data_IF_641252662457
#
_entry.id   IF_641252662457
#
_cell.length_a   1.000
_cell.length_b   1.000
_cell.length_c   1.000
_cell.angle_alpha   90.00
_cell.angle_beta   90.00
_cell.angle_gamma   90.00
#
_symmetry.space_group_name_H-M   'P 1'
#
loop_
_entity.id
_entity.type
_entity.pdbx_description
1 polymer ?
#
# COMPACT_ATOMS: atom_id res chain seq x y z
N UNK A 1 -10.51 14.77 32.09
CA UNK A 1 -10.53 14.71 33.62
C UNK A 1 -11.69 13.93 34.01
N UNK A 2 -11.49 12.07 33.12
CA UNK A 2 -12.10 11.35 33.89
C UNK A 2 -11.36 10.09 34.27
N UNK A 3 -10.36 10.28 35.68
CA UNK A 3 -9.45 9.36 36.23
C UNK A 3 -10.62 8.32 36.53
N UNK A 4 -10.41 7.00 35.66
CA UNK A 4 -10.65 5.52 36.21
C UNK A 4 -9.50 5.15 37.40
N UNK A 5 -9.10 5.62 38.16
CA UNK A 5 -8.24 5.16 38.74
C UNK A 5 -8.31 4.03 39.36
N UNK A 6 -7.74 2.60 38.49
CA UNK A 6 -7.43 1.32 39.43
C UNK A 6 -7.17 1.38 40.46
N UNK A 7 -8.10 0.39 41.25
CA UNK A 7 -8.19 0.85 42.70
C UNK A 7 -6.54 0.14 43.41
N UNK A 8 -5.56 0.48 42.68
CA UNK A 8 -4.28 0.39 43.47
C UNK A 8 -3.02 1.59 43.26
N UNK A 9 -3.47 2.50 42.71
CA UNK A 9 -2.60 3.62 42.47
C UNK A 9 -2.02 3.64 40.77
N UNK A 10 -2.47 2.53 40.25
CA UNK A 10 -1.68 2.14 39.02
C UNK A 10 -2.22 3.21 37.42
N UNK A 11 -1.57 3.41 36.99
CA UNK A 11 -2.19 4.46 35.51
C UNK A 11 -2.35 3.66 34.64
N UNK A 12 -3.40 3.20 34.20
CA UNK A 12 -3.26 2.38 32.98
C UNK A 12 -3.99 3.56 31.81
N UNK A 13 -3.47 2.92 30.40
CA UNK A 13 -3.92 3.89 29.23
C UNK A 13 -5.66 4.00 29.06
N UNK A 14 -6.23 5.01 28.50
CA UNK A 14 -7.31 5.01 28.59
C UNK A 14 -7.84 4.18 27.46
N UNK A 15 -7.13 4.30 25.89
CA UNK A 15 -7.17 3.83 24.77
C UNK A 15 -6.57 2.42 24.71
N UNK A 16 -6.74 1.54 23.66
CA UNK A 16 -5.85 0.19 23.09
C UNK A 16 -5.42 0.91 22.25
N UNK A 17 -5.75 2.14 21.07
CA UNK A 17 -5.24 2.94 20.36
C UNK A 17 -3.73 3.34 20.31
N UNK A 18 -2.86 3.53 19.20
CA UNK A 18 -1.40 3.78 19.34
C UNK A 18 -1.39 5.14 19.64
N UNK A 19 0.05 5.80 19.89
CA UNK A 19 0.10 7.15 19.93
C UNK A 19 -0.28 8.11 18.65
N UNK A 20 -1.15 7.67 17.55
CA UNK A 20 -1.21 8.34 16.07
C UNK A 20 -2.47 8.03 16.05
N UNK A 21 -3.71 9.10 16.53
CA UNK A 21 -5.20 9.09 15.92
C UNK A 21 -5.25 8.63 14.53
N UNK A 22 -6.50 7.64 14.99
CA UNK A 22 -7.09 7.10 13.48
C UNK A 22 -6.44 6.02 12.96
N UNK A 23 -5.00 5.47 13.64
CA UNK A 23 -4.35 4.45 12.71
C UNK A 23 -3.98 3.65 14.64
N UNK A 24 -3.45 2.64 14.28
CA UNK A 24 -3.00 1.38 14.31
C UNK A 24 -1.63 1.19 14.40
N UNK A 25 -0.81 0.94 15.07
CA UNK A 25 0.67 1.06 14.83
C UNK A 25 1.04 -0.68 15.39
N UNK A 26 2.06 -1.18 13.77
CA UNK A 26 2.98 -2.65 13.75
C UNK A 26 2.34 -2.98 13.04
N UNK A 27 3.60 -3.45 11.56
CA UNK A 27 4.17 -4.05 10.36
C UNK A 27 3.46 -5.23 10.55
N UNK A 28 2.34 -5.99 10.07
CA UNK A 28 1.87 -7.54 10.18
C UNK A 28 1.15 -8.01 11.37
N UNK A 29 0.79 -7.36 12.28
CA UNK A 29 0.16 -7.32 13.32
C UNK A 29 -1.60 -7.68 13.17
N UNK A 30 -2.16 -8.77 14.19
CA UNK A 30 -3.28 -9.09 14.42
C UNK A 30 -4.16 -8.08 14.63
N UNK A 31 -4.24 -7.02 14.02
CA UNK A 31 -5.76 -6.37 14.68
C UNK A 31 -6.93 -6.28 14.59
N UNK A 32 -7.74 -5.29 15.77
CA UNK A 32 -9.28 -5.56 15.95
C UNK A 32 -9.40 -4.36 15.92
N UNK A 33 -10.81 -3.69 15.47
CA UNK A 33 -11.43 -2.38 15.33
C UNK A 33 -12.72 -2.04 14.89
N UNK A 34 -13.51 -1.56 15.38
CA UNK A 34 -14.74 -0.96 15.18
C UNK A 34 -15.35 -0.02 15.51
N UNK A 35 -16.33 1.03 14.28
CA UNK A 35 -16.69 1.81 14.18
C UNK A 35 -17.82 2.53 15.19
N UNK A 36 -18.81 0.90 15.43
CA UNK A 36 -19.44 0.77 16.53
C UNK A 36 -19.49 -0.34 17.84
N UNK A 37 -19.70 0.29 18.86
CA UNK A 37 -19.10 -0.33 19.97
C UNK A 37 -20.20 -2.00 19.72
N UNK A 38 -18.75 -3.01 20.00
CA UNK A 38 -19.91 -4.26 19.59
C UNK A 38 -20.52 -4.94 18.07
N UNK A 39 -19.59 -4.33 17.82
CA UNK A 39 -19.84 -4.91 15.95
C UNK A 39 -18.80 -5.76 16.10
N UNK A 40 -17.72 -5.80 16.58
CA UNK A 40 -16.76 -7.17 16.74
C UNK A 40 -17.80 -8.12 17.01
N UNK A 41 -17.45 -9.54 16.90
CA UNK A 41 -17.91 -10.74 17.59
C UNK A 41 -16.89 -11.01 18.47
N UNK A 42 -17.25 -11.40 19.88
CA UNK A 42 -16.41 -11.96 20.97
C UNK A 42 -16.35 -13.62 20.64
N UNK A 43 -15.25 -13.86 20.53
CA UNK A 43 -14.59 -15.27 20.37
C UNK A 43 -15.44 -16.18 19.21
N UNK A 44 -15.82 -15.79 18.28
CA UNK A 44 -15.82 -16.36 16.91
C UNK A 44 -15.87 -15.54 15.88
N UNK A 45 -15.46 -15.95 14.50
CA UNK A 45 -15.61 -15.48 13.32
C UNK A 45 -17.17 -15.01 12.98
N UNK A 46 -18.12 -16.38 13.15
CA UNK A 46 -19.28 -16.56 11.66
C UNK A 46 -20.35 -16.92 12.92
N UNK A 47 -20.62 -15.80 13.63
CA UNK A 47 -22.29 -16.39 14.82
C UNK A 47 -23.11 -16.47 13.84
N UNK A 48 -24.07 -16.67 14.17
CA UNK A 48 -25.44 -16.92 13.42
C UNK A 48 -26.12 -15.53 13.18
N UNK A 49 -25.85 -14.73 14.23
CA UNK A 49 -26.51 -13.18 14.40
C UNK A 49 -25.27 -12.67 14.39
N UNK A 50 -25.05 -11.05 14.07
CA UNK A 50 -23.95 -10.62 14.14
C UNK A 50 -24.68 -9.04 14.46
N UNK A 51 -24.08 -8.50 15.75
CA UNK A 51 -24.40 -7.27 15.94
C UNK A 51 -25.15 -6.14 15.07
N UNK A 52 -26.14 -5.49 15.25
CA UNK A 52 -26.22 -4.29 14.07
C UNK A 52 -26.80 -4.87 12.94
N UNK A 53 -27.22 -6.51 12.88
CA UNK A 53 -27.12 -7.05 11.41
C UNK A 53 -26.27 -7.22 10.28
N UNK A 54 -24.93 -7.16 10.88
CA UNK A 54 -23.75 -6.96 9.58
C UNK A 54 -23.66 -8.74 9.29
N UNK A 55 -23.18 -8.80 7.80
CA UNK A 55 -22.54 -9.71 6.76
C UNK A 55 -21.06 -9.64 7.83
N UNK A 56 -20.62 -11.27 7.75
CA UNK A 56 -18.91 -11.63 7.91
C UNK A 56 -19.10 -11.71 6.74
N UNK A 57 -17.65 -11.49 6.26
CA UNK A 57 -16.87 -11.48 5.13
C UNK A 57 -15.34 -11.79 5.11
N UNK A 58 -14.55 -12.63 4.61
CA UNK A 58 -13.10 -12.88 5.24
C UNK A 58 -12.65 -12.17 3.57
N UNK A 59 -11.32 -11.67 3.75
CA UNK A 59 -10.44 -11.61 2.89
C UNK A 59 -9.56 -11.95 2.94
N UNK A 60 -9.09 -12.95 1.78
CA UNK A 60 -7.97 -14.17 2.04
C UNK A 60 -6.78 -13.59 1.10
N UNK A 61 -6.03 -13.07 1.84
CA UNK A 61 -4.43 -12.24 0.83
C UNK A 61 -3.38 -13.47 1.16
N UNK A 62 -3.58 -14.83 1.19
CA UNK A 62 -2.87 -15.56 1.13
C UNK A 62 -3.56 -17.26 1.22
N UNK A 63 -2.65 -18.19 0.32
CA UNK A 63 -3.74 -19.75 0.88
C UNK A 63 -3.35 -20.18 1.48
N UNK A 64 -5.00 -20.36 2.56
CA UNK A 64 -5.31 -21.10 3.18
C UNK A 64 -4.44 -21.99 4.14
N UNK A 65 -3.47 -22.71 3.50
CA UNK A 65 -2.28 -23.64 4.05
C UNK A 65 -0.81 -23.12 4.04
N UNK A 66 -0.22 -21.20 4.11
CA UNK A 66 0.27 -21.01 4.35
C UNK A 66 0.62 -20.94 5.46
N UNK A 67 1.83 -20.88 5.56
CA UNK A 67 2.82 -20.91 7.01
C UNK A 67 2.54 -19.83 8.02
N UNK A 68 2.45 -20.27 9.38
CA UNK A 68 1.30 -18.77 10.01
C UNK A 68 2.57 -17.61 10.00
N UNK A 69 3.30 -17.50 9.75
CA UNK A 69 4.37 -16.18 9.47
C UNK A 69 4.40 -15.49 8.27
N UNK A 70 3.71 -16.48 7.18
CA UNK A 70 2.64 -15.70 5.90
C UNK A 70 1.54 -15.78 5.20
N UNK A 71 0.90 -16.49 6.98
CA UNK A 71 -0.18 -16.57 6.91
C UNK A 71 -1.23 -15.19 7.14
N UNK A 72 -2.02 -14.87 5.44
CA UNK A 72 -2.78 -13.13 5.97
C UNK A 72 -4.15 -13.37 5.70
N UNK A 73 -5.33 -12.91 6.45
CA UNK A 73 -6.51 -13.07 6.16
C UNK A 73 -7.08 -11.75 7.23
N UNK A 74 -8.27 -11.53 7.01
CA UNK A 74 -9.18 -10.39 7.59
C UNK A 74 -10.71 -10.46 7.57
N UNK A 75 -11.22 -10.68 7.99
CA UNK A 75 -12.65 -10.50 8.78
C UNK A 75 -13.21 -9.57 8.84
N UNK A 76 -14.22 -8.84 8.14
CA UNK A 76 -14.98 -7.76 8.14
C UNK A 76 -16.51 -8.51 8.04
N UNK A 77 -16.67 -6.77 8.80
CA UNK A 77 -18.09 -6.95 9.55
C UNK A 77 -18.97 -5.95 8.49
N UNK A 78 -19.59 -6.05 7.72
CA UNK A 78 -20.06 -5.42 7.00
C UNK A 78 -21.73 -4.85 6.57
N UNK A 79 -22.40 -3.60 5.64
CA UNK A 79 -23.68 -3.48 5.55
C UNK A 79 -23.97 -4.41 5.02
N UNK A 80 -23.62 -4.83 3.61
CA UNK A 80 -23.62 -5.82 2.53
C UNK A 80 -23.13 -6.68 2.00
N UNK A 81 -22.71 -7.39 1.98
CA UNK A 81 -21.63 -8.80 1.36
C UNK A 81 -21.22 -8.00 0.24
N UNK A 82 -19.92 -8.24 -0.44
CA UNK A 82 -19.12 -7.82 -1.65
C UNK A 82 -19.40 -8.58 -2.66
N UNK A 83 -20.19 -9.48 -2.81
CA UNK A 83 -20.81 -10.20 -3.88
C UNK A 83 -22.37 -9.28 -4.15
N UNK A 84 -22.79 -8.33 -3.54
CA UNK A 84 -23.82 -7.45 -3.66
C UNK A 84 -22.95 -5.60 -4.67
N UNK A 85 -21.69 -5.59 -4.14
CA UNK A 85 -20.82 -4.48 -5.04
C UNK A 85 -20.42 -4.89 -6.29
N UNK A 86 -20.66 -6.03 -6.98
CA UNK A 86 -20.07 -6.15 -8.38
C UNK A 86 -20.99 -7.15 -9.30
N UNK A 87 -21.65 -6.25 -9.76
CA UNK A 87 -22.49 -7.33 -10.96
C UNK A 87 -22.74 -6.40 -12.30
N UNK A 88 -22.46 -7.46 -13.18
CA UNK A 88 -23.02 -6.94 -14.54
C UNK A 88 -21.43 -5.86 -14.92
N UNK A 89 -20.47 -6.15 -15.32
CA UNK A 89 -19.73 -5.64 -15.25
C UNK A 89 -19.11 -5.13 -17.69
N UNK A 90 -19.02 -3.72 -17.74
CA UNK A 90 -18.12 -3.37 -18.70
C UNK A 90 -16.78 -3.62 -18.96
N UNK A 91 -16.26 -3.71 -19.99
CA UNK A 91 -15.29 -3.43 -20.14
C UNK A 91 -14.70 -2.02 -20.46
N UNK A 92 -13.94 -1.56 -20.16
CA UNK A 92 -12.86 -0.31 -20.15
C UNK A 92 -11.96 -0.09 -20.48
N UNK A 93 -11.20 0.84 -21.04
CA UNK A 93 -10.05 1.31 -21.38
C UNK A 93 -9.37 2.31 -20.96
N UNK A 94 -7.66 1.42 -20.43
CA UNK A 94 -6.84 2.48 -19.45
C UNK A 94 -5.75 2.51 -20.53
N UNK A 95 -5.50 3.77 -21.25
CA UNK A 95 -4.61 3.15 -22.57
C UNK A 95 -3.71 3.49 -22.17
N UNK A 96 -3.31 4.07 -20.82
CA UNK A 96 -1.40 4.26 -20.27
C UNK A 96 -1.48 3.29 -19.24
N UNK A 97 -2.56 2.65 -18.07
CA UNK A 97 -2.09 1.74 -17.30
C UNK A 97 -1.99 0.33 -18.18
N UNK A 98 -0.60 0.08 -18.65
CA UNK A 98 -0.11 -1.33 -18.97
C UNK A 98 0.24 -2.01 -17.96
N UNK A 99 0.12 -3.77 -18.39
CA UNK A 99 0.54 -4.55 -17.21
C UNK A 99 1.67 -5.80 -17.60
N UNK A 100 2.23 -6.47 -16.99
CA UNK A 100 3.25 -7.37 -17.35
C UNK A 100 2.77 -8.58 -18.24
N UNK A 101 2.53 -8.98 -19.06
CA UNK A 101 4.23 -8.82 -19.85
C UNK A 101 3.43 -7.57 -21.06
N UNK A 102 4.20 -6.80 -21.32
CA UNK A 102 4.21 -5.61 -22.47
C UNK A 102 5.24 -5.38 -22.87
N UNK A 103 5.72 -6.29 -23.90
CA UNK A 103 6.49 -6.43 -25.05
C UNK A 103 5.94 -5.40 -26.28
N UNK A 104 6.91 -4.61 -26.76
CA UNK A 104 6.94 -3.67 -27.56
C UNK A 104 7.60 -3.87 -28.80
N UNK A 105 7.26 -4.37 -29.99
CA UNK A 105 8.25 -5.56 -30.78
C UNK A 105 9.50 -4.45 -31.50
N UNK A 106 9.38 -2.99 -31.85
CA UNK A 106 10.05 -2.60 -32.45
C UNK A 106 11.42 -1.45 -31.46
N UNK A 107 10.81 -1.53 -30.03
CA UNK A 107 11.63 -0.65 -29.23
C UNK A 107 12.53 -1.26 -28.58
N UNK A 108 14.53 -0.80 -29.04
CA UNK A 108 15.22 -0.80 -28.51
C UNK A 108 15.76 -0.09 -27.67
N UNK A 109 15.55 -1.10 -26.26
CA UNK A 109 15.54 -0.20 -25.52
C UNK A 109 17.01 -0.58 -24.37
N UNK A 110 18.23 -0.27 -24.98
CA UNK A 110 19.59 -0.81 -24.50
C UNK A 110 20.54 -0.33 -23.63
N UNK A 111 19.76 1.03 -23.71
CA UNK A 111 20.70 2.50 -22.48
C UNK A 111 19.76 2.95 -21.64
N UNK A 112 20.93 4.14 -20.74
CA UNK A 112 19.86 4.41 -19.82
C UNK A 112 18.83 5.70 -20.05
N UNK A 113 17.67 5.42 -19.33
CA UNK A 113 16.49 6.48 -19.88
C UNK A 113 16.00 8.04 -18.38
N UNK A 114 16.32 9.07 -18.56
CA UNK A 114 16.14 9.61 -17.18
C UNK A 114 14.89 10.73 -18.03
N UNK A 115 13.81 10.82 -17.36
CA UNK A 115 12.69 11.84 -17.48
C UNK A 115 12.60 12.88 -16.50
N UNK A 116 12.45 14.39 -17.28
CA UNK A 116 11.68 15.02 -16.43
C UNK A 116 10.15 14.65 -15.58
N UNK A 117 10.05 16.13 -14.42
CA UNK A 117 9.01 15.29 -13.70
C UNK A 117 7.55 15.33 -14.90
N UNK A 118 6.66 14.61 -15.03
CA UNK A 118 5.76 14.47 -16.12
C UNK A 118 4.81 15.84 -15.44
N UNK A 119 4.43 16.54 -16.03
CA UNK A 119 3.35 17.41 -16.14
C UNK A 119 1.87 17.38 -15.99
N UNK A 120 1.81 18.23 -15.36
CA UNK A 120 -0.14 17.94 -14.64
C UNK A 120 -0.74 18.58 -15.81
N UNK A 121 -1.69 18.32 -16.56
CA UNK A 121 -2.76 18.46 -17.27
C UNK A 121 -3.88 18.75 -16.92
N UNK A 122 -4.90 20.08 -17.87
CA UNK A 122 -6.21 20.33 -17.41
C UNK A 122 -7.19 19.25 -18.04
N UNK A 123 -6.66 17.91 -18.38
CA UNK A 123 -7.49 16.99 -18.50
C UNK A 123 -8.25 16.28 -17.10
N UNK A 124 -9.38 16.36 -16.72
CA UNK A 124 -10.47 15.89 -15.60
C UNK A 124 -9.16 14.45 -15.35
N UNK A 125 -8.42 13.83 -14.68
CA UNK A 125 -8.13 12.61 -14.27
C UNK A 125 -7.74 12.13 -12.43
N UNK A 126 -8.53 11.26 -12.35
CA UNK A 126 -8.78 10.66 -11.57
C UNK A 126 -7.24 10.03 -10.75
N UNK A 127 -7.16 9.42 -9.70
CA UNK A 127 -5.87 9.00 -9.56
C UNK A 127 -6.21 7.02 -10.50
N UNK A 128 -6.95 6.54 -11.15
CA UNK A 128 -7.07 5.51 -11.38
C UNK A 128 -7.04 5.44 -13.21
N UNK A 129 -7.34 6.76 -13.48
CA UNK A 129 -7.60 6.84 -15.28
C UNK A 129 -6.75 8.23 -15.42
N UNK A 130 -5.32 8.55 -14.10
CA UNK A 130 -4.34 9.51 -14.70
C UNK A 130 -3.28 8.37 -14.43
N UNK A 131 -3.37 6.89 -13.62
CA UNK A 131 -2.03 5.85 -14.26
C UNK A 131 -1.73 6.17 -15.68
N UNK A 132 0.02 6.28 -15.78
CA UNK A 132 0.95 5.89 -16.52
C UNK A 132 2.23 4.91 -16.37
N UNK A 133 2.12 3.78 -17.13
CA UNK A 133 3.06 2.94 -16.88
C UNK A 133 4.46 3.39 -17.49
N UNK A 134 5.55 3.64 -16.62
CA UNK A 134 6.98 3.44 -16.94
C UNK A 134 7.64 2.40 -17.40
N UNK A 135 7.33 1.37 -16.52
CA UNK A 135 8.09 -0.12 -17.23
C UNK A 135 7.62 -1.09 -16.63
N UNK A 136 7.28 -2.62 -17.42
CA UNK A 136 6.67 -3.33 -16.78
C UNK A 136 7.74 -4.73 -16.78
N UNK A 137 7.50 -5.66 -15.70
CA UNK A 137 8.58 -6.44 -15.54
C UNK A 137 7.72 -8.09 -15.00
N UNK A 138 8.36 -9.14 -15.70
CA UNK A 138 7.21 -10.12 -15.84
C UNK A 138 6.03 -10.84 -16.21
N UNK A 139 4.91 -10.96 -15.58
CA UNK A 139 3.92 -11.85 -15.93
C UNK A 139 2.69 -11.62 -15.11
N UNK A 140 1.54 -11.19 -15.32
CA UNK A 140 0.75 -10.96 -14.05
C UNK A 140 -0.41 -11.94 -14.16
N UNK A 141 -0.38 -13.26 -15.16
CA UNK A 141 -0.80 -14.06 -15.38
C UNK A 141 -0.26 -15.77 -14.73
N UNK A 142 1.09 -15.04 -14.57
CA UNK A 142 1.57 -16.15 -13.90
C UNK A 142 2.23 -15.38 -12.28
N UNK A 143 1.59 -14.83 -11.90
CA UNK A 143 2.04 -13.79 -10.86
C UNK A 143 3.20 -13.43 -9.92
N UNK A 144 4.05 -13.10 -11.29
CA UNK A 144 5.37 -12.85 -11.37
C UNK A 144 5.61 -11.97 -11.94
N UNK A 145 6.36 -10.84 -10.55
CA UNK A 145 7.15 -9.49 -11.28
C UNK A 145 6.28 -8.00 -11.11
N UNK A 146 6.29 -6.96 -11.68
CA UNK A 146 5.61 -5.93 -11.30
C UNK A 146 5.05 -5.06 -11.99
N UNK A 147 4.81 -3.94 -12.01
CA UNK A 147 4.77 -2.48 -13.24
C UNK A 147 5.24 -1.32 -12.09
N UNK A 148 5.58 -0.05 -12.67
CA UNK A 148 6.07 1.06 -12.52
C UNK A 148 5.19 1.87 -12.92
N UNK A 149 4.56 2.73 -12.35
CA UNK A 149 3.74 4.10 -13.03
C UNK A 149 4.05 4.96 -12.31
N UNK A 150 3.62 6.30 -12.82
CA UNK A 150 3.37 7.69 -12.55
C UNK A 150 1.61 8.03 -12.04
N UNK A 151 1.22 7.90 -11.09
CA UNK A 151 -0.13 9.03 -11.35
C UNK A 151 -0.34 10.53 -11.21
N UNK A 152 -1.28 10.75 -12.03
CA UNK A 152 -1.49 11.90 -12.63
C UNK A 152 -2.78 12.62 -12.01
N UNK A 153 -3.31 13.44 -10.64
CA UNK A 153 -4.84 12.87 -10.31
C UNK A 153 -4.87 15.14 -10.45
N UNK A 154 -6.18 15.61 -10.77
CA UNK A 154 -6.45 16.51 -10.64
C UNK A 154 -8.12 16.58 -10.33
N UNK A 155 -8.36 15.46 -10.44
CA UNK A 155 -10.36 14.65 -10.05
C UNK A 155 -10.33 14.32 -9.28
N UNK A 156 -11.61 14.30 -7.84
CA UNK A 156 -11.59 13.35 -7.17
C UNK A 156 -12.35 12.28 -7.48
N UNK A 157 -12.38 11.18 -6.31
CA UNK A 157 -13.34 10.22 -7.31
C UNK A 157 -14.34 9.29 -5.92
N UNK A 158 -15.45 10.73 -6.27
CA UNK A 158 -16.38 10.62 -5.24
C UNK A 158 -17.21 9.62 -5.10
N UNK A 159 -17.48 9.27 -6.18
CA UNK A 159 -18.87 7.80 -6.19
C UNK A 159 -18.13 6.72 -7.26
N UNK A 160 -16.83 7.23 -7.34
CA UNK A 160 -15.64 5.72 -7.83
C UNK A 160 -15.43 5.00 -7.20
N UNK A 161 -15.00 3.84 -7.51
CA UNK A 161 -14.43 3.07 -6.26
C UNK A 161 -13.16 1.89 -7.44
N UNK A 162 -12.15 1.34 -6.67
CA UNK A 162 -11.54 0.95 -7.53
C UNK A 162 -10.91 -0.36 -6.83
N UNK A 163 -10.47 -1.08 -7.31
CA UNK A 163 -9.40 -2.79 -6.44
C UNK A 163 -8.72 -2.84 -7.76
N UNK A 164 -7.83 -3.59 -7.79
CA UNK A 164 -6.88 -4.38 -8.44
C UNK A 164 -6.85 -6.06 -7.95
N UNK A 165 -7.91 -6.62 -8.58
CA UNK A 165 -7.28 -8.35 -8.58
C UNK A 165 -6.06 -8.82 -9.48
N UNK A 166 -5.16 -7.78 -9.47
CA UNK A 166 -3.99 -8.44 -10.02
C UNK A 166 -2.91 -8.27 -9.25
N UNK A 167 -2.68 -7.08 -8.21
CA UNK A 167 -1.59 -6.67 -7.44
C UNK A 167 -2.03 -6.27 -5.96
N UNK A 168 -0.89 -6.11 -5.18
CA UNK A 168 -0.69 -5.09 -4.14
C UNK A 168 0.10 -4.11 -5.11
N UNK A 169 -0.32 -2.46 -4.13
CA UNK A 169 -0.03 -0.98 -4.64
C UNK A 169 0.86 -0.66 -3.56
N UNK A 170 1.93 -0.17 -4.29
CA UNK A 170 2.79 0.94 -3.32
C UNK A 170 2.57 2.11 -3.72
N UNK A 171 2.37 2.86 -3.34
CA UNK A 171 2.14 4.18 -3.05
C UNK A 171 2.82 5.08 -2.78
N UNK A 172 3.93 6.09 -3.65
CA UNK A 172 4.82 6.87 -2.93
C UNK A 172 4.44 8.60 -3.76
N UNK A 173 3.52 9.63 -2.58
CA UNK A 173 3.49 10.77 -3.62
C UNK A 173 4.83 11.55 -3.40
N UNK A 174 4.72 12.32 -4.51
CA UNK A 174 5.83 13.26 -4.54
C UNK A 174 5.27 14.84 -4.80
N UNK A 175 3.83 14.88 -4.91
CA UNK A 175 3.50 16.22 -5.07
C UNK A 175 1.92 16.21 -4.62
N UNK A 176 1.11 17.13 -3.58
CA UNK A 176 0.26 16.98 -3.16
C UNK A 176 0.15 16.05 -2.45
N UNK A 177 -1.05 15.79 -1.46
CA UNK A 177 -1.30 15.29 -0.56
C UNK A 177 -2.81 14.03 -1.08
N UNK A 178 -2.74 12.77 -0.55
CA UNK A 178 -3.83 12.20 -0.84
C UNK A 178 -4.79 11.63 0.00
N UNK A 179 -6.17 11.70 0.19
CA UNK A 179 -6.87 10.81 1.05
C UNK A 179 -7.30 9.74 0.47
N UNK A 180 -7.43 8.11 1.13
CA UNK A 180 -7.49 6.76 0.55
C UNK A 180 -8.43 6.49 1.65
N UNK A 181 -9.78 6.21 1.06
CA UNK A 181 -10.66 5.74 1.41
C UNK A 181 -10.81 4.45 1.39
N UNK A 182 -10.37 3.48 2.12
CA UNK A 182 -10.31 1.79 1.91
C UNK A 182 -11.68 0.67 2.92
N UNK A 183 -11.42 -0.12 2.35
CA UNK A 183 -12.59 -1.44 3.30
C UNK A 183 -11.58 -1.58 4.81
N UNK A 184 -10.99 -0.70 5.02
CA UNK A 184 -10.54 -0.65 6.52
C UNK A 184 -10.22 0.61 7.37
N UNK A 185 -10.83 1.62 6.72
CA UNK A 185 -10.65 2.77 6.95
C UNK A 185 -9.95 4.19 5.79
N UNK A 186 -9.52 4.78 7.15
CA UNK A 186 -8.98 6.28 5.83
C UNK A 186 -7.34 6.47 6.56
N UNK A 187 -6.83 6.62 5.15
CA UNK A 187 -5.08 6.61 5.05
C UNK A 187 -5.64 7.83 4.27
N UNK A 188 -4.89 9.01 5.08
CA UNK A 188 -4.09 10.36 4.76
C UNK A 188 -2.35 10.08 4.47
N UNK A 189 -2.46 10.58 2.99
CA UNK A 189 -0.84 10.36 2.81
C UNK A 189 -0.45 11.84 2.41
N UNK A 190 1.11 12.15 2.67
CA UNK A 190 1.99 13.59 2.20
C UNK A 190 3.00 12.87 1.92
N UNK A 191 3.37 13.49 0.70
CA UNK A 191 5.06 13.11 0.19
C UNK A 191 5.99 13.15 1.74
N UNK A 192 6.84 12.33 1.73
CA UNK A 192 7.94 11.49 2.18
C UNK A 192 7.09 10.27 3.12
N UNK A 193 5.87 10.28 3.10
CA UNK A 193 5.49 8.76 3.38
C UNK A 193 4.94 8.09 2.06
N UNK A 194 5.04 6.46 2.26
CA UNK A 194 4.35 5.65 1.63
C UNK A 194 2.81 4.59 2.07
N UNK A 195 1.95 4.10 1.10
CA UNK A 195 1.26 3.37 1.74
C UNK A 195 1.13 2.04 0.71
N UNK A 196 0.82 1.11 1.50
CA UNK A 196 0.49 -0.12 0.65
C UNK A 196 -0.86 -1.04 0.76
N UNK A 197 -1.65 -0.72 -0.73
CA UNK A 197 -2.77 -1.18 -0.96
C UNK A 197 -2.69 -1.96 -1.14
N UNK A 198 -3.65 -4.05 -0.65
CA UNK A 198 -3.38 -4.85 -0.69
C UNK A 198 -4.14 -5.41 -1.42
N UNK A 199 -4.14 -6.18 -2.11
CA UNK A 199 -4.75 -7.03 -3.65
C UNK A 199 -6.44 -7.13 -3.18
N UNK A 200 -6.70 -7.00 -3.71
CA UNK A 200 -8.38 -7.05 -3.91
C UNK A 200 -9.20 -6.27 -2.85
N UNK A 201 -8.60 -5.57 -2.28
CA UNK A 201 -9.15 -4.51 -1.79
C UNK A 201 -9.97 -2.85 -1.94
N UNK A 202 -11.10 -2.81 -1.83
CA UNK A 202 -11.82 -1.80 -2.49
C UNK A 202 -11.33 -0.22 -1.85
N UNK A 203 -10.75 0.88 -2.85
CA UNK A 203 -10.73 1.75 -2.36
C UNK A 203 -11.10 3.08 -3.11
N UNK A 204 -11.07 4.59 -2.86
CA UNK A 204 -11.03 5.55 -3.36
C UNK A 204 -10.32 6.69 -3.37
N UNK A 205 -9.99 7.56 -4.02
CA UNK A 205 -8.94 8.21 -3.27
C UNK A 205 -9.75 10.12 -3.54
N UNK A 206 -9.21 11.02 -2.45
CA UNK A 206 -9.69 12.45 -2.72
C UNK A 206 -8.21 12.93 -2.68
N UNK A 207 -8.42 14.33 -3.60
CA UNK A 207 -7.06 14.91 -3.24
C UNK A 207 -7.40 16.39 -2.70
N UNK A 208 -7.02 16.24 -1.55
CA UNK A 208 -7.12 17.33 -0.58
C UNK A 208 -6.77 18.92 -0.62
N UNK A 209 -5.40 18.69 -2.06
CA UNK A 209 -4.62 19.83 -2.14
C UNK A 209 -4.94 20.04 -3.61
N UNK A 210 -6.52 19.54 -4.06
CA UNK A 210 -6.59 19.49 -5.43
C UNK A 210 -6.19 18.60 -6.73
N UNK A 211 -4.73 18.70 -6.25
CA UNK A 211 -3.76 17.96 -7.47
C UNK A 211 -3.01 17.13 -6.83
N UNK A 212 -2.45 15.79 -7.28
CA UNK A 212 -1.26 15.19 -7.13
C UNK A 212 -0.45 14.46 -7.84
N UNK A 213 0.88 14.12 -7.61
CA UNK A 213 1.61 13.23 -8.61
C UNK A 213 2.39 12.91 -7.80
N UNK A 214 2.71 11.22 -8.04
CA UNK A 214 3.49 10.55 -7.44
C UNK A 214 3.82 9.35 -8.65
N UNK A 215 4.15 8.31 -7.46
CA UNK A 215 4.68 7.09 -7.99
C UNK A 215 3.67 5.76 -7.55
N UNK A 216 3.78 4.98 -8.16
CA UNK A 216 3.08 3.62 -7.70
C UNK A 216 3.82 1.82 -8.28
N UNK A 217 4.04 1.35 -7.35
CA UNK A 217 4.35 0.15 -7.82
C UNK A 217 3.25 -1.18 -8.07
N UNK A 218 2.93 -1.66 -9.14
CA UNK A 218 2.31 -2.93 -8.68
C UNK A 218 2.93 -3.85 -8.56
N UNK A 219 2.71 -4.71 -7.14
CA UNK A 219 3.49 -5.80 -7.28
C UNK A 219 2.66 -6.96 -7.39
N UNK A 220 3.07 -7.97 -8.63
CA UNK A 220 1.81 -9.15 -9.45
C UNK A 220 2.59 -10.26 -8.23
N UNK A 221 3.19 -10.12 -7.51
CA UNK A 221 4.10 -11.56 -6.74
C UNK A 221 4.21 -11.74 -5.31
N UNK A 222 4.54 -12.26 -4.36
CA UNK A 222 4.39 -12.90 -2.97
C UNK A 222 5.01 -11.03 -2.20
N UNK A 223 3.93 -10.55 -1.60
CA UNK A 223 3.24 -9.41 -0.70
C UNK A 223 4.71 -8.62 -0.51
N UNK A 224 4.63 -7.58 -0.13
CA UNK A 224 5.75 -7.17 0.54
C UNK A 224 6.04 -7.16 2.08
N UNK A 225 7.10 -7.17 2.33
CA UNK A 225 7.55 -7.57 3.71
C UNK A 225 8.61 -6.63 4.19
N UNK A 226 8.97 -6.85 5.64
CA UNK A 226 10.54 -5.73 5.95
C UNK A 226 11.67 -6.97 5.54
N UNK A 227 12.78 -6.94 5.15
CA UNK A 227 13.89 -7.28 4.67
C UNK A 227 14.25 -7.75 5.97
N UNK A 228 15.31 -9.22 5.85
CA UNK A 228 15.93 -10.16 6.47
C UNK A 228 17.19 -8.51 6.90
N UNK A 229 16.83 -8.27 8.65
CA UNK A 229 17.97 -7.84 8.96
C UNK A 229 19.46 -8.19 9.09
N UNK A 230 19.63 -9.54 9.41
CA UNK A 230 21.13 -10.18 8.89
C UNK A 230 21.95 -9.49 10.63
N UNK A 231 23.37 -8.89 10.46
CA UNK A 231 23.89 -8.54 11.56
C UNK A 231 23.37 -7.10 11.87
N UNK A 232 22.66 -6.37 11.52
CA UNK A 232 22.11 -5.47 11.99
C UNK A 232 21.15 -5.84 13.52
N UNK A 233 20.30 -7.13 13.46
CA UNK A 233 19.83 -7.42 14.79
C UNK A 233 18.48 -7.30 14.33
N UNK A 234 17.99 -6.85 15.57
CA UNK A 234 16.82 -6.60 16.26
C UNK A 234 15.77 -5.23 16.04
N UNK A 235 16.84 -3.98 15.74
CA UNK A 235 16.52 -2.61 15.40
C UNK A 235 16.59 -2.74 14.04
N UNK A 236 16.40 -1.12 13.92
CA UNK A 236 16.79 -0.06 13.24
C UNK A 236 16.43 -0.88 10.98
N UNK A 237 16.36 0.17 10.29
CA UNK A 237 15.89 -0.10 8.88
C UNK A 237 14.25 0.62 9.15
N UNK A 238 13.56 0.23 8.94
CA UNK A 238 11.95 0.61 8.98
C UNK A 238 11.95 -0.21 9.75
N UNK A 239 11.15 0.57 11.34
CA UNK A 239 10.61 -0.19 12.58
C UNK A 239 9.41 -0.50 12.52
N UNK A 240 9.26 -1.71 12.82
CA UNK A 240 7.40 -2.41 12.74
C UNK A 240 7.00 -1.60 13.50
N UNK A 241 6.95 -0.82 14.46
CA UNK A 241 5.87 0.29 15.14
C UNK A 241 5.27 1.64 14.28
N UNK A 242 6.34 1.21 13.26
CA UNK A 242 6.25 3.03 12.66
C UNK A 242 5.29 2.41 11.52
N UNK A 243 4.96 1.42 11.13
CA UNK A 243 4.11 1.23 10.14
C UNK A 243 2.51 1.62 11.04
N UNK A 244 1.37 2.10 10.05
CA UNK A 244 0.16 2.63 10.61
C UNK A 244 -1.19 2.02 10.15
N UNK A 245 -1.84 1.19 10.41
CA UNK A 245 -2.99 0.74 9.57
C UNK A 245 -4.36 1.70 10.32
N UNK A 246 -5.40 1.98 9.22
CA UNK A 246 -6.29 3.00 10.03
C UNK A 246 -7.16 1.98 11.22
N UNK A 247 -8.27 3.07 11.73
CA UNK A 247 -8.69 2.16 12.70
C UNK A 247 -9.93 2.21 11.37
N UNK A 248 -11.36 1.22 11.88
CA UNK A 248 -12.78 1.03 11.10
C UNK A 248 -13.14 2.51 11.12
N UNK A 249 -13.95 2.61 9.68
CA UNK A 249 -14.13 3.59 9.26
C UNK A 249 -15.29 3.42 7.70
N UNK A 250 -16.70 3.88 8.33
CA UNK A 250 -17.70 3.01 7.24
C UNK A 250 -18.17 4.51 6.36
N UNK A 251 -18.65 4.23 5.48
CA UNK A 251 -19.80 5.26 4.64
C UNK A 251 -21.55 3.98 4.62
N UNK A 252 -22.34 4.90 5.00
CA UNK A 252 -23.44 4.56 5.10
C UNK A 252 -24.26 5.20 3.64
N UNK A 253 -23.97 5.34 2.11
CA UNK A 253 -24.39 6.27 1.29
C UNK A 253 -25.42 5.34 0.14
N UNK A 254 -26.39 5.83 0.03
CA UNK A 254 -27.36 5.05 -1.09
C UNK A 254 -27.50 5.97 -2.31
N UNK A 255 -26.18 6.58 -2.92
CA UNK A 255 -26.10 6.80 -4.56
C UNK A 255 -26.02 6.01 -4.96
N UNK A 256 -26.52 6.35 -6.90
CA UNK A 256 -25.83 5.63 -8.16
C UNK A 256 -24.17 5.71 -7.67
N UNK A 257 -23.42 4.89 -7.57
CA UNK A 257 -21.95 4.16 -7.90
C UNK A 257 -21.71 4.08 -8.75
N UNK A 258 -19.90 3.77 -8.54
CA UNK A 258 -19.20 3.17 -9.57
C UNK A 258 -17.97 2.64 -8.97
N UNK A 259 -17.73 0.86 -9.64
CA UNK A 259 -16.80 0.12 -9.07
C UNK A 259 -16.21 -0.51 -10.17
N UNK A 260 -14.92 -0.12 -10.37
CA UNK A 260 -13.60 -0.53 -11.29
C UNK A 260 -12.79 -1.55 -11.27
N UNK A 261 -13.04 -2.62 -11.85
CA UNK A 261 -11.43 -4.00 -11.08
C UNK A 261 -10.65 -3.98 -11.98
N UNK A 262 -9.87 -4.09 -11.76
CA UNK A 262 -8.42 -4.26 -12.34
C UNK A 262 -8.07 -5.71 -12.61
N UNK A 263 -8.43 -6.90 -13.60
CA UNK A 263 -8.15 -8.27 -13.97
C UNK A 263 -7.64 -8.45 -15.22
N UNK A 264 -6.46 -9.36 -14.74
CA UNK A 264 -5.37 -9.67 -16.02
C UNK A 264 -5.01 -8.83 -16.85
N UNK A 265 -4.61 -7.33 -16.33
CA UNK A 265 -4.63 -6.35 -17.25
C UNK A 265 -5.38 -5.68 -17.79
N UNK A 266 -7.14 -6.11 -17.22
CA UNK A 266 -7.89 -5.68 -18.20
C UNK A 266 -8.78 -4.63 -17.10
N UNK A 267 -9.19 -3.52 -17.30
CA UNK A 267 -10.10 -2.83 -16.82
C UNK A 267 -11.48 -3.57 -16.80
N UNK A 268 -12.91 -3.06 -16.29
CA UNK A 268 -13.66 -3.48 -15.65
C UNK A 268 -14.72 -2.68 -15.00
N UNK A 269 -15.85 -2.20 -15.33
CA UNK A 269 -16.36 -1.72 -14.55
C UNK A 269 -18.06 -1.70 -13.98
N UNK A 270 -18.77 -1.66 -13.03
CA UNK A 270 -20.27 -1.82 -12.98
C UNK A 270 -20.85 -0.99 -11.79
N UNK A 271 -22.14 -1.22 -12.14
CA UNK A 271 -22.69 0.20 -11.58
C UNK A 271 -23.65 -0.74 -10.09
N UNK A 272 -23.47 0.43 -8.64
CA UNK A 272 -24.29 -0.23 -7.88
C UNK A 272 -24.79 1.14 -7.24
N UNK A 273 -25.91 1.10 -6.53
CA UNK A 273 -27.10 1.93 -5.68
C UNK A 273 -26.17 2.49 -4.40
N UNK A 274 -24.97 1.92 -4.05
CA UNK A 274 -24.72 2.03 -2.70
C UNK A 274 -23.11 2.09 -2.55
N UNK A 275 -22.32 2.81 -1.74
CA UNK A 275 -21.16 2.83 -1.23
C UNK A 275 -20.86 1.53 -1.08
N UNK A 276 -19.32 0.74 -1.47
CA UNK A 276 -18.77 -0.34 -1.26
C UNK A 276 -17.60 -0.17 -0.15
N UNK A 277 -17.55 0.78 0.85
CA UNK A 277 -16.76 1.12 1.76
C UNK A 277 -17.67 1.10 3.09
N UNK A 278 -18.16 0.16 2.77
CA UNK A 278 -19.32 -0.80 4.55
C UNK A 278 -18.98 -1.03 5.20
N UNK A 279 -17.92 -1.63 5.81
CA UNK A 279 -17.07 -1.98 6.88
C UNK A 279 -17.00 -1.31 8.03
N UNK A 280 -18.14 -1.66 9.25
CA UNK A 280 -18.53 -1.05 10.10
C UNK A 280 -17.81 -1.39 11.33
N UNK A 281 -16.94 -3.24 11.09
CA UNK A 281 -15.38 -3.13 11.90
C UNK A 281 -14.75 -4.71 11.49
N UNK A 282 -13.38 -4.92 11.88
CA UNK A 282 -12.71 -5.74 11.27
C UNK A 282 -11.85 -6.33 12.04
N UNK A 283 -11.62 -7.44 11.78
CA UNK A 283 -10.09 -7.97 12.36
C UNK A 283 -9.56 -8.89 11.66
N UNK A 284 -7.76 -9.09 11.96
CA UNK A 284 -7.14 -9.89 10.92
C UNK A 284 -5.53 -8.37 10.77
N UNK A 285 -4.40 -9.39 9.99
CA UNK A 285 -3.23 -9.07 9.53
C UNK A 285 -2.82 -8.59 7.97
N UNK A 286 -4.24 -8.69 7.41
CA UNK A 286 -4.15 -8.69 5.76
C UNK A 286 -4.93 -7.01 5.76
N UNK A 287 -4.51 -5.97 5.71
CA UNK A 287 -5.07 -5.01 5.81
C UNK A 287 -3.90 -3.74 5.13
N UNK A 288 -4.49 -2.21 4.62
CA UNK A 288 -3.72 -1.16 4.08
C UNK A 288 -2.82 -0.79 5.24
N UNK A 289 -1.95 -0.25 5.08
CA UNK A 289 -0.70 0.30 5.60
C UNK A 289 -0.20 1.52 4.94
N UNK A 290 0.22 2.57 6.18
CA UNK A 290 0.97 3.41 5.75
C UNK A 290 2.23 3.78 6.56
N UNK A 291 3.71 4.24 6.13
CA UNK A 291 4.88 4.69 6.78
C UNK A 291 5.38 5.73 6.54
N UNK A 292 6.00 6.39 7.16
CA UNK A 292 6.60 7.78 7.18
C UNK A 292 7.97 7.24 6.97
N UNK A 293 8.60 7.85 5.70
CA UNK A 293 10.32 7.30 5.51
C UNK A 293 11.38 8.33 6.33
N UNK A 294 10.61 9.22 7.17
CA UNK A 294 11.30 10.53 8.01
C UNK A 294 11.84 9.18 9.08
N UNK A 295 11.07 8.40 9.18
CA UNK A 295 11.26 7.29 10.74
C UNK A 295 12.19 6.33 10.57
N UNK A 296 12.92 5.81 9.10
CA UNK A 296 13.65 5.14 8.95
C UNK A 296 14.76 5.85 9.52
N UNK A 297 15.03 4.40 10.26
CA UNK A 297 16.19 4.06 11.45
C UNK A 297 17.68 3.80 9.98
N UNK A 298 18.14 5.05 9.75
CA UNK A 298 19.17 4.81 8.83
C UNK A 298 20.57 4.39 8.90
N UNK A 299 20.96 2.71 8.64
CA UNK A 299 22.30 2.37 8.15
C UNK A 299 22.91 3.05 7.67
N UNK A 300 24.72 3.24 7.79
CA UNK A 300 25.82 3.44 6.91
C UNK A 300 27.04 3.05 7.43
N UNK A 301 28.30 3.19 6.55
CA UNK A 301 29.31 3.22 7.47
C UNK A 301 29.77 3.92 8.04
N UNK A 302 30.27 3.92 9.28
CA UNK A 302 31.22 4.92 9.95
C UNK A 302 32.58 4.82 10.32
N UNK A 303 33.20 4.05 8.96
CA UNK A 303 34.81 4.07 8.99
C UNK A 303 35.21 4.10 7.51
N UNK A 304 34.87 3.49 6.72
CA UNK A 304 35.89 3.49 5.28
C UNK A 304 34.81 2.73 4.48
N UNK A 305 34.91 3.06 2.94
CA UNK A 305 33.96 2.44 1.97
C UNK A 305 32.62 3.22 1.98
N UNK A 306 32.02 2.68 0.75
CA UNK A 306 30.53 3.01 -0.15
C UNK A 306 29.53 1.43 0.63
N UNK A 307 28.88 1.46 1.64
CA UNK A 307 27.40 0.03 1.56
C UNK A 307 27.02 0.06 0.30
N UNK A 308 26.60 -1.12 0.11
CA UNK A 308 25.64 -1.57 -1.06
C UNK A 308 24.66 -1.05 -0.58
N UNK A 309 23.12 -0.19 -1.59
CA UNK A 309 22.55 0.09 -1.55
C UNK A 309 21.17 -0.75 -0.64
N UNK A 310 21.55 -2.11 -0.69
CA UNK A 310 20.16 -3.29 -0.31
C UNK A 310 20.44 -2.46 1.54
N UNK A 311 21.54 -1.94 1.77
CA UNK A 311 21.18 -1.29 3.47
C UNK A 311 20.31 -0.27 3.34
N UNK A 312 19.57 0.23 2.51
CA UNK A 312 18.36 1.05 2.48
C UNK A 312 17.32 0.41 1.99
N UNK A 313 17.14 -0.65 2.02
CA UNK A 313 15.64 -1.42 1.95
C UNK A 313 14.78 -1.05 3.00
N UNK A 314 13.38 -0.99 2.51
CA UNK A 314 12.26 -0.07 3.53
C UNK A 314 11.63 -1.63 3.26
N UNK A 315 10.95 -2.03 2.38
CA UNK A 315 10.19 -3.02 2.11
C UNK A 315 10.77 -3.99 0.85
N UNK A 316 10.17 -5.28 0.66
CA UNK A 316 10.87 -6.56 -0.34
C UNK A 316 10.18 -7.43 -0.43
N UNK A 317 9.46 -7.45 -1.59
CA UNK A 317 9.04 -8.47 -2.32
C UNK A 317 9.78 -9.73 -2.95
N UNK A 318 9.74 -10.92 -1.65
CA UNK A 318 10.79 -12.27 -2.15
C UNK A 318 10.53 -12.89 -3.13
N UNK A 319 11.13 -13.44 -4.10
CA UNK A 319 11.04 -14.84 -5.07
C UNK A 319 10.58 -16.27 -4.51
N UNK A 320 10.68 -16.96 -4.77
CA UNK A 320 11.01 -18.28 -4.28
C UNK A 320 12.54 -18.92 -4.40
N UNK A 321 13.30 -18.23 -5.06
CA UNK A 321 14.87 -17.94 -5.14
C UNK A 321 15.13 -17.46 -3.29
N UNK A 322 15.54 -18.25 -2.23
CA UNK A 322 16.20 -17.23 -1.31
C UNK A 322 17.25 -16.08 -1.67
N UNK A 323 17.51 -15.13 -1.44
CA UNK A 323 18.46 -13.92 -1.25
C UNK A 323 17.91 -13.16 -2.68
N UNK A 324 17.05 -13.44 -3.46
CA UNK A 324 16.68 -13.03 -5.01
C UNK A 324 15.10 -12.51 -4.75
N UNK A 325 15.24 -11.08 -4.71
CA UNK A 325 13.61 -10.07 -4.30
C UNK A 325 13.19 -10.31 -5.86
N UNK A 326 11.90 -9.85 -5.71
CA UNK A 326 10.60 -9.37 -6.73
C UNK A 326 11.02 -8.12 -7.21
N UNK A 327 11.12 -7.64 -6.04
CA UNK A 327 10.92 -6.07 -6.12
C UNK A 327 11.52 -5.54 -4.62
N UNK A 328 12.57 -4.65 -4.50
CA UNK A 328 13.21 -3.98 -2.88
C UNK A 328 12.78 -2.50 -3.73
N UNK A 329 12.26 -2.64 -2.62
CA UNK A 329 11.87 -0.72 -2.27
C UNK A 329 12.86 -0.45 -1.17
N UNK A 330 13.78 0.70 -2.20
CA UNK A 330 15.09 1.43 -1.33
C UNK A 330 14.92 2.84 -1.80
N UNK A 331 15.37 3.39 -0.16
CA UNK A 331 15.53 5.10 -0.35
C UNK A 331 16.71 5.30 -0.21
N UNK A 332 17.17 7.15 -0.24
CA UNK A 332 18.22 7.20 0.05
C UNK A 332 17.82 9.06 0.58
N UNK A 333 17.98 8.51 2.44
CA UNK A 333 17.49 9.50 3.35
C UNK A 333 18.24 10.36 3.54
N UNK A 334 18.25 11.74 4.05
CA UNK A 334 19.27 12.39 4.48
C UNK A 334 19.79 11.12 5.80
N UNK A 335 21.36 11.33 5.58
CA UNK A 335 21.97 11.05 6.13
C UNK A 335 23.90 11.66 6.22
N UNK A 336 24.38 11.18 7.54
CA UNK A 336 25.67 11.67 7.68
C UNK A 336 26.94 10.69 6.86
N UNK A 337 27.86 11.02 5.99
CA UNK A 337 28.56 10.59 5.14
C UNK A 337 29.54 10.82 6.22
N UNK A 338 30.42 10.14 6.97
CA UNK A 338 31.76 9.91 7.71
C UNK A 338 32.73 9.16 6.93
N UNK A 339 32.19 8.40 5.94
CA UNK A 339 33.51 7.86 5.51
C UNK A 339 34.92 8.47 5.20
N UNK A 340 35.89 8.25 5.68
CA UNK A 340 37.56 8.46 5.97
C UNK A 340 37.73 7.63 4.75
N UNK A 341 38.85 8.42 3.76
CA UNK A 341 39.15 7.94 2.62
C UNK A 341 39.05 7.49 1.22
N UNK A 342 37.72 7.67 1.41
CA UNK A 342 36.65 7.30 0.64
C UNK A 342 36.11 7.81 -0.89
N UNK A 343 35.56 7.87 -1.84
CA UNK A 343 35.15 8.14 -2.92
C UNK A 343 33.92 7.49 -2.50
N UNK A 344 33.10 9.12 -1.79
CA UNK A 344 31.57 8.46 -1.11
C UNK A 344 30.33 8.66 -2.12
N UNK A 345 30.59 9.37 -3.52
CA UNK A 345 29.44 9.01 -4.73
C UNK A 345 29.02 7.27 -4.70
N UNK A 346 28.28 6.78 -5.02
CA UNK A 346 28.34 5.48 -5.54
C UNK A 346 28.98 5.47 -6.39
N UNK A 347 29.41 3.66 -6.92
CA UNK A 347 30.12 3.46 -7.50
C UNK A 347 30.21 3.64 -8.89
N UNK A 348 30.83 3.48 -10.03
CA UNK A 348 30.12 2.88 -11.05
C UNK A 348 29.83 1.41 -11.04
N UNK A 349 28.70 1.18 -11.77
CA UNK A 349 27.85 0.04 -11.49
C UNK A 349 27.56 -0.80 -12.95
N UNK A 350 27.57 -2.26 -12.50
CA UNK A 350 26.96 -2.99 -13.72
C UNK A 350 26.29 -3.94 -12.76
N UNK A 351 24.79 -4.11 -13.21
CA UNK A 351 23.98 -5.30 -11.93
C UNK A 351 23.27 -6.54 -12.80
N UNK A 352 22.46 -6.67 -12.16
CA UNK A 352 21.74 -8.21 -12.76
C UNK A 352 20.18 -7.72 -12.59
N UNK A 353 19.91 -6.76 -11.33
CA UNK A 353 18.82 -6.37 -10.80
C UNK A 353 18.57 -4.76 -12.33
N UNK A 354 17.19 -4.66 -12.47
CA UNK A 354 16.95 -3.49 -13.19
C UNK A 354 16.69 -2.62 -12.27
N UNK A 355 17.12 -1.16 -12.06
CA UNK A 355 17.18 -0.02 -11.25
C UNK A 355 16.27 0.75 -12.01
N UNK A 356 15.24 1.32 -11.38
CA UNK A 356 13.96 2.62 -11.39
C UNK A 356 14.46 3.36 -10.39
N UNK A 357 14.68 4.65 -10.51
CA UNK A 357 14.91 5.49 -9.24
C UNK A 357 14.20 6.67 -9.72
N UNK A 358 13.13 7.50 -8.50
CA UNK A 358 12.63 8.19 -8.49
C UNK A 358 12.90 9.52 -7.13
N UNK A 359 12.87 10.49 -7.67
CA UNK A 359 12.92 11.34 -6.95
C UNK A 359 11.70 12.39 -5.96
N UNK A 360 11.73 12.53 -5.04
CA UNK A 360 10.48 12.69 -4.44
C UNK A 360 10.47 13.98 -3.50
N UNK A 361 12.21 14.78 -2.90
CA UNK A 361 12.49 15.72 -2.44
C UNK A 361 14.02 15.73 -2.99
N UNK A 362 13.95 16.96 -2.79
CA UNK A 362 15.76 17.68 -3.25
C UNK A 362 16.46 17.32 -4.39
N UNK A 363 17.51 17.03 -4.36
CA UNK A 363 18.49 15.77 -5.01
C UNK A 363 19.53 14.93 -4.85
N UNK A 364 19.25 13.84 -5.58
CA UNK A 364 19.86 12.82 -5.50
C UNK A 364 21.65 12.92 -5.78
#
# INVERSE_FOLDING_TARGET
>A
MSKMSLSRGVVQALNNVGVTEGYMPGFGNDFETEALPGALPIGRNSPQRIEYGLYAEQLSGSPFTAPHSTLERSWMYRIRPSVKHTSKFKKVTMPFWKTAPHIVEDVISLGQYRWDPVPFTDKPLTFVTGMRTFTTAGDVGTQVGMASHVYLANTDMDDEYFYSADSELLIVPQSGRLEIFTEFGIIELEPLEICVLPRGMVFKVSLPDGQARGFVCENYGAKFTLPGRGPIGANCLANPRDFKTPVAAFEEKETPCQVTIKWCGQFHTCEIGHSPLDVVAWHGNYAPYKYDLRTYATIGSISFDHPDPSIFTVLTAPTAEEGTANIDFVIFPERWLANENTFRPPWYHKNIMSELMGNVFGVY
#
